data_IF_149033040052
#
_entry.id   IF_149033040052
#
_cell.length_a   1.000
_cell.length_b   1.000
_cell.length_c   1.000
_cell.angle_alpha   90.00
_cell.angle_beta   90.00
_cell.angle_gamma   90.00
#
_symmetry.space_group_name_H-M   'P 1'
#
loop_
_entity.id
_entity.type
_entity.pdbx_description
1 polymer ?
#
# COMPACT_ATOMS: atom_id res chain seq x y z
N UNK A 1 -12.36 10.32 52.58
CA UNK A 1 -11.42 10.42 52.33
C UNK A 1 -10.92 9.37 51.36
N UNK A 2 -10.79 8.59 49.85
CA UNK A 2 -10.51 7.45 49.59
C UNK A 2 -9.31 6.91 50.29
N UNK A 3 -8.69 6.14 49.91
CA UNK A 3 -7.35 5.12 49.96
C UNK A 3 -6.30 5.39 48.83
N UNK A 4 -5.54 5.54 49.04
CA UNK A 4 -4.09 5.56 48.25
C UNK A 4 -4.61 4.14 46.95
N UNK A 5 -4.81 3.27 47.51
CA UNK A 5 -5.04 2.03 46.34
C UNK A 5 -6.68 2.27 45.90
N UNK A 6 -7.29 2.09 46.53
CA UNK A 6 -8.75 2.51 45.55
C UNK A 6 -8.49 4.21 44.14
N UNK A 7 -7.57 4.64 44.81
CA UNK A 7 -7.23 6.36 43.39
C UNK A 7 -7.00 4.92 42.27
N UNK A 8 -6.05 4.06 42.43
CA UNK A 8 -5.22 3.35 41.37
C UNK A 8 -5.78 2.21 40.66
N UNK A 9 -7.42 1.63 41.40
CA UNK A 9 -8.16 1.06 40.95
C UNK A 9 -9.20 1.64 40.00
N UNK A 10 -9.50 3.19 40.25
CA UNK A 10 -10.38 4.08 39.87
C UNK A 10 -9.80 4.43 38.43
N UNK A 11 -8.31 4.74 38.51
CA UNK A 11 -7.78 5.05 37.61
C UNK A 11 -7.33 4.08 36.14
N UNK A 12 -7.53 3.22 36.83
CA UNK A 12 -7.48 1.46 35.89
C UNK A 12 -8.48 1.34 35.60
N UNK A 13 -9.99 2.03 35.83
CA UNK A 13 -10.72 1.31 35.23
C UNK A 13 -11.38 2.74 33.91
N UNK A 14 -10.90 3.84 34.42
CA UNK A 14 -10.89 4.90 33.38
C UNK A 14 -10.58 5.08 32.16
N UNK A 15 -9.46 3.94 32.71
CA UNK A 15 -8.45 4.00 30.87
C UNK A 15 -8.62 2.81 30.14
N UNK A 16 -9.51 1.92 30.93
CA UNK A 16 -10.36 0.62 29.83
C UNK A 16 -11.80 1.71 29.42
N UNK A 17 -12.23 2.42 30.12
CA UNK A 17 -13.58 3.11 29.58
C UNK A 17 -13.21 3.81 28.12
N UNK A 18 -12.12 4.44 28.26
CA UNK A 18 -12.01 5.49 27.09
C UNK A 18 -11.14 4.90 25.96
N UNK A 19 -10.47 3.59 26.29
CA UNK A 19 -10.36 2.40 25.38
C UNK A 19 -11.16 2.28 24.51
N UNK A 20 -12.45 1.60 24.64
CA UNK A 20 -13.54 0.75 24.86
C UNK A 20 -14.50 2.09 23.66
N UNK A 21 -14.34 2.78 24.36
CA UNK A 21 -15.35 4.15 23.20
C UNK A 21 -14.31 4.63 21.83
N UNK A 22 -13.16 4.91 22.30
CA UNK A 22 -12.16 5.06 20.73
C UNK A 22 -12.75 3.38 19.21
N UNK A 23 -12.48 2.70 20.59
CA UNK A 23 -13.03 1.12 19.31
C UNK A 23 -14.20 1.37 18.71
N UNK A 24 -15.06 1.58 19.35
CA UNK A 24 -16.49 1.55 18.99
C UNK A 24 -16.86 2.47 17.90
N UNK A 25 -15.91 4.09 17.03
CA UNK A 25 -16.01 4.77 16.96
C UNK A 25 -15.41 4.27 15.24
N UNK A 26 -14.94 3.15 15.02
CA UNK A 26 -14.12 2.78 14.08
C UNK A 26 -14.90 1.73 13.31
N UNK A 27 -16.36 1.30 13.86
CA UNK A 27 -17.05 0.48 13.34
C UNK A 27 -18.36 0.87 12.66
N UNK A 28 -18.55 2.07 12.83
CA UNK A 28 -19.62 2.66 11.95
C UNK A 28 -19.29 3.52 11.27
N UNK A 29 -19.12 3.46 10.06
CA UNK A 29 -18.99 4.21 8.50
C UNK A 29 -18.28 3.07 7.66
N UNK A 30 -18.62 2.76 6.65
CA UNK A 30 -20.00 2.95 5.78
C UNK A 30 -20.25 1.83 5.35
N UNK A 31 -21.30 0.86 5.52
CA UNK A 31 -22.32 0.05 4.43
C UNK A 31 -23.44 1.07 3.88
N UNK A 32 -24.12 0.51 2.94
CA UNK A 32 -25.34 1.13 2.27
C UNK A 32 -25.48 2.79 2.18
N UNK A 33 -24.80 2.85 0.52
CA UNK A 33 -26.51 3.39 -0.26
C UNK A 33 -26.05 2.36 -1.68
N UNK A 34 -27.18 1.47 -1.59
CA UNK A 34 -27.49 0.78 -2.88
C UNK A 34 -27.98 1.34 -3.40
N UNK A 35 -28.09 1.47 -5.37
CA UNK A 35 -29.52 2.27 -6.38
C UNK A 35 -29.03 3.45 -6.63
N UNK A 36 -28.17 3.71 -7.79
CA UNK A 36 -28.92 4.23 -9.02
C UNK A 36 -28.03 4.01 -10.26
N UNK A 37 -28.05 3.15 -10.73
CA UNK A 37 -28.92 3.26 -12.06
C UNK A 37 -27.84 3.55 -13.42
N UNK A 38 -28.17 2.47 -14.46
CA UNK A 38 -27.51 2.41 -15.39
C UNK A 38 -26.62 3.95 -16.26
N UNK A 39 -25.40 3.03 -17.09
CA UNK A 39 -25.19 3.57 -18.65
C UNK A 39 -23.94 2.96 -18.60
N UNK A 40 -23.18 2.32 -19.39
CA UNK A 40 -22.00 1.70 -19.72
C UNK A 40 -21.37 0.00 -19.45
N UNK A 41 -22.34 -0.47 -20.54
CA UNK A 41 -21.95 -1.73 -21.20
C UNK A 41 -20.83 -1.72 -21.80
N UNK A 42 -19.43 -1.86 -21.58
CA UNK A 42 -18.10 -1.60 -22.03
C UNK A 42 -18.01 -3.43 -21.69
N UNK A 43 -18.18 -3.69 -23.68
CA UNK A 43 -17.94 -4.78 -23.86
C UNK A 43 -16.57 -5.49 -22.91
N UNK A 44 -16.46 -6.03 -22.07
CA UNK A 44 -15.58 -6.90 -21.23
C UNK A 44 -14.88 -7.99 -22.79
N UNK A 45 -14.30 -7.49 -23.46
CA UNK A 45 -13.64 -8.58 -24.24
C UNK A 45 -12.97 -9.59 -23.36
N UNK A 46 -12.62 -10.93 -23.76
CA UNK A 46 -12.22 -11.44 -23.08
C UNK A 46 -11.02 -11.52 -23.33
N UNK A 47 -9.86 -10.75 -22.31
CA UNK A 47 -8.80 -10.74 -22.41
C UNK A 47 -8.23 -11.93 -22.23
N UNK A 48 -7.24 -12.61 -23.33
CA UNK A 48 -6.50 -13.68 -23.13
C UNK A 48 -5.12 -13.25 -22.22
N UNK A 49 -5.66 -13.28 -21.23
CA UNK A 49 -4.36 -12.79 -19.98
C UNK A 49 -3.33 -13.76 -20.30
N UNK A 50 -3.00 -14.91 -20.81
CA UNK A 50 -1.81 -15.29 -21.19
C UNK A 50 -0.96 -14.90 -22.39
N UNK A 51 -2.00 -14.65 -23.62
CA UNK A 51 -1.28 -14.14 -25.02
C UNK A 51 -0.93 -13.01 -24.91
N UNK A 52 -2.05 -11.96 -24.12
CA UNK A 52 -1.21 -10.93 -24.13
C UNK A 52 0.28 -10.27 -23.19
N UNK A 53 0.71 -11.28 -22.71
CA UNK A 53 1.95 -11.39 -21.71
C UNK A 53 3.51 -11.84 -22.67
N UNK A 54 2.96 -12.52 -23.58
CA UNK A 54 4.13 -12.94 -24.43
C UNK A 54 4.47 -12.02 -25.88
N UNK A 55 3.66 -10.86 -25.66
CA UNK A 55 3.73 -9.95 -27.33
C UNK A 55 4.28 -8.39 -26.57
N UNK A 56 4.01 -8.25 -25.22
CA UNK A 56 3.45 -6.81 -24.41
C UNK A 56 5.46 -6.48 -24.01
N UNK A 57 6.24 -7.60 -23.66
CA UNK A 57 7.43 -7.45 -23.14
C UNK A 57 8.74 -6.66 -24.21
N UNK A 58 7.85 -6.61 -25.84
CA UNK A 58 8.63 -6.55 -27.06
C UNK A 58 7.80 -5.51 -27.33
N UNK A 59 6.82 -4.61 -27.17
CA UNK A 59 6.11 -3.70 -27.74
C UNK A 59 6.16 -2.68 -26.99
N UNK A 60 6.37 -2.71 -25.65
CA UNK A 60 5.99 -1.40 -24.92
C UNK A 60 7.90 -0.89 -24.96
N UNK A 61 8.79 -1.67 -25.65
CA UNK A 61 10.13 -1.32 -25.46
C UNK A 61 10.02 0.05 -26.85
N UNK A 62 9.23 0.16 -27.81
CA UNK A 62 9.64 0.76 -28.75
C UNK A 62 9.50 2.17 -29.24
N UNK A 63 8.53 3.00 -28.32
CA UNK A 63 7.94 4.13 -28.54
C UNK A 63 7.83 5.02 -26.82
N UNK A 64 7.86 4.28 -25.68
CA UNK A 64 7.51 5.03 -24.55
C UNK A 64 8.35 4.40 -23.23
N UNK A 65 8.79 5.70 -23.08
CA UNK A 65 9.66 5.80 -21.43
C UNK A 65 9.11 5.06 -20.28
N UNK A 66 8.92 3.92 -19.93
CA UNK A 66 8.28 3.00 -19.50
C UNK A 66 9.55 3.05 -17.91
N UNK A 67 8.40 3.66 -16.79
CA UNK A 67 9.38 3.49 -15.66
C UNK A 67 8.98 1.85 -14.93
N UNK A 68 9.57 1.14 -14.51
CA UNK A 68 9.84 -0.04 -13.51
C UNK A 68 9.69 0.41 -12.31
N UNK A 69 8.71 -0.04 -11.56
CA UNK A 69 8.85 -0.30 -10.12
C UNK A 69 8.90 -1.81 -9.69
N UNK A 70 10.34 -1.79 -9.11
CA UNK A 70 10.72 -2.68 -7.93
C UNK A 70 10.45 -2.71 -6.38
N UNK A 71 9.70 -4.16 -6.28
CA UNK A 71 8.97 -4.12 -4.88
C UNK A 71 9.81 -5.69 -4.52
N UNK A 72 10.72 -5.11 -3.71
CA UNK A 72 11.60 -6.03 -3.25
C UNK A 72 11.16 -6.56 -1.16
N UNK A 73 10.68 -7.83 -1.18
CA UNK A 73 10.47 -8.51 0.09
C UNK A 73 10.66 -9.61 0.42
N UNK A 74 12.03 -9.53 1.46
CA UNK A 74 12.99 -10.39 1.50
C UNK A 74 13.09 -10.23 3.36
N UNK A 75 12.50 -11.84 3.84
CA UNK A 75 12.09 -11.99 5.44
C UNK A 75 11.11 -10.42 5.72
N UNK A 76 11.95 -9.29 6.39
CA UNK A 76 11.23 -8.90 7.54
C UNK A 76 11.56 -7.40 6.75
N UNK A 77 12.85 -7.46 5.92
CA UNK A 77 12.72 -6.15 4.97
C UNK A 77 11.99 -5.80 3.72
N UNK A 78 11.99 -4.51 3.72
CA UNK A 78 10.60 -4.33 2.37
C UNK A 78 11.19 -2.70 1.69
N UNK A 79 11.60 -3.57 0.78
CA UNK A 79 12.51 -2.00 -0.93
C UNK A 79 11.56 -1.64 -1.67
N UNK A 80 11.29 -0.73 -1.83
CA UNK A 80 10.40 -0.27 -2.84
C UNK A 80 11.23 0.85 -3.69
N UNK A 81 11.37 0.78 -5.22
CA UNK A 81 12.04 1.47 -5.97
C UNK A 81 11.87 1.75 -7.42
N UNK A 82 11.57 3.04 -7.70
CA UNK A 82 11.37 3.32 -8.55
C UNK A 82 12.46 3.64 -9.74
N UNK A 83 12.52 3.30 -11.10
CA UNK A 83 13.62 3.29 -12.22
C UNK A 83 13.07 3.25 -13.34
N UNK A 84 14.19 4.04 -14.02
CA UNK A 84 13.56 4.42 -15.37
C UNK A 84 13.89 2.54 -16.43
N UNK A 85 13.22 3.11 -17.82
CA UNK A 85 14.13 1.52 -18.30
C UNK A 85 15.63 0.95 -18.54
N UNK A 86 16.38 2.43 -18.53
CA UNK A 86 17.79 2.50 -18.07
C UNK A 86 18.18 1.76 -16.93
N UNK A 87 17.70 1.46 -15.93
CA UNK A 87 18.25 1.11 -14.83
C UNK A 87 17.99 2.30 -13.52
N UNK A 88 18.21 3.67 -13.98
CA UNK A 88 18.47 4.61 -13.10
C UNK A 88 17.21 4.93 -12.04
N UNK A 89 17.71 4.85 -10.70
CA UNK A 89 16.75 5.25 -10.02
C UNK A 89 15.85 6.74 -9.62
N UNK A 90 14.89 6.34 -9.84
CA UNK A 90 13.84 7.93 -9.26
C UNK A 90 13.33 8.56 -8.11
N UNK A 91 13.22 6.99 -7.68
CA UNK A 91 12.68 7.73 -6.40
C UNK A 91 12.74 6.54 -5.55
N UNK A 92 12.89 5.91 -4.52
CA UNK A 92 12.31 4.88 -3.89
C UNK A 92 12.49 5.33 -2.05
N UNK A 93 12.03 4.43 -1.56
CA UNK A 93 12.07 4.22 0.30
C UNK A 93 12.46 2.42 0.49
N UNK A 94 12.81 2.42 1.95
CA UNK A 94 12.83 0.88 2.80
C UNK A 94 11.62 1.60 3.38
N UNK A 95 11.35 0.38 4.48
CA UNK A 95 10.58 0.19 5.47
C UNK A 95 11.34 1.31 6.75
N UNK A 96 12.30 1.15 7.15
CA UNK A 96 12.73 2.06 8.28
C UNK A 96 13.13 3.53 7.38
N UNK A 97 13.14 3.61 6.43
CA UNK A 97 13.65 4.80 5.95
C UNK A 97 12.15 6.12 5.89
N UNK A 98 11.20 6.11 6.46
CA UNK A 98 10.28 6.56 6.82
C UNK A 98 10.19 6.91 8.11
N UNK A 99 9.93 8.35 8.48
CA UNK A 99 10.20 8.89 9.98
C UNK A 99 9.73 8.42 10.77
N UNK A 100 7.92 8.27 10.31
CA UNK A 100 6.69 7.70 10.83
C UNK A 100 7.54 5.89 11.79
N UNK A 101 8.19 5.08 10.57
CA UNK A 101 8.46 4.02 10.77
C UNK A 101 10.31 3.44 11.30
N UNK A 102 11.37 4.71 11.94
CA UNK A 102 12.02 3.92 12.45
C UNK A 102 11.87 3.38 13.81
N UNK A 103 12.94 2.26 14.59
CA UNK A 103 13.14 1.53 15.12
C UNK A 103 12.20 0.33 15.20
N UNK A 104 11.19 -0.38 16.15
CA UNK A 104 9.77 -1.50 16.36
C UNK A 104 9.27 -1.18 14.90
N UNK A 105 8.82 0.00 14.78
CA UNK A 105 7.63 0.45 13.70
C UNK A 105 7.85 -0.50 12.68
N UNK A 106 9.44 -0.50 11.60
CA UNK A 106 10.00 -0.52 11.04
C UNK A 106 9.71 -2.36 10.52
N UNK A 107 9.46 -2.80 11.59
CA UNK A 107 8.97 -4.51 11.27
C UNK A 107 7.43 -4.71 11.75
N UNK A 108 6.61 -3.46 11.12
CA UNK A 108 5.16 -4.13 11.52
C UNK A 108 4.67 -4.52 9.99
N UNK A 109 3.81 -5.21 10.46
CA UNK A 109 2.88 -5.83 9.57
C UNK A 109 2.60 -4.53 8.42
N UNK A 110 2.49 -3.66 8.67
CA UNK A 110 1.87 -2.66 7.69
C UNK A 110 2.75 -1.75 7.17
N UNK A 111 4.01 -2.18 7.60
CA UNK A 111 5.44 -1.68 7.07
C UNK A 111 5.62 -1.11 5.49
N UNK A 112 5.33 -2.85 4.84
CA UNK A 112 5.75 -2.78 3.38
C UNK A 112 4.32 -2.00 2.59
N UNK A 113 3.40 -2.01 2.94
CA UNK A 113 1.82 -1.35 2.49
C UNK A 113 2.62 0.35 2.46
N UNK A 114 2.72 0.83 3.71
CA UNK A 114 2.70 2.58 3.88
C UNK A 114 4.01 2.96 2.94
N UNK A 115 5.49 2.13 2.85
CA UNK A 115 6.45 2.12 1.88
C UNK A 115 6.04 2.06 0.61
N UNK A 116 4.97 1.40 0.20
CA UNK A 116 4.37 1.31 -1.24
C UNK A 116 3.55 2.99 -1.67
N UNK A 117 3.18 2.72 -0.66
CA UNK A 117 2.12 4.01 -0.81
C UNK A 117 3.14 5.44 -0.53
N UNK A 118 3.85 5.79 0.18
CA UNK A 118 5.01 6.85 -0.05
C UNK A 118 5.55 6.87 -1.24
N UNK A 119 6.06 5.90 -2.06
CA UNK A 119 6.89 6.14 -3.34
C UNK A 119 5.64 6.15 -3.98
N UNK A 120 4.56 5.81 -4.05
CA UNK A 120 3.53 5.82 -5.10
C UNK A 120 3.48 7.83 -5.32
N UNK A 121 3.03 7.93 -3.94
CA UNK A 121 3.21 9.44 -3.73
C UNK A 121 4.23 9.90 -4.63
N UNK A 122 5.15 9.75 -3.74
CA UNK A 122 6.25 10.15 -4.82
C UNK A 122 6.79 10.16 -6.08
N UNK A 123 6.31 9.12 -6.84
CA UNK A 123 6.26 9.12 -8.39
C UNK A 123 5.54 9.68 -8.98
N UNK A 124 3.77 9.97 -8.22
CA UNK A 124 2.87 10.52 -8.26
C UNK A 124 3.53 12.15 -8.91
N UNK A 125 4.60 12.72 -7.56
CA UNK A 125 4.91 14.15 -7.51
C UNK A 125 6.11 14.13 -8.52
N UNK A 126 6.46 13.42 -9.07
CA UNK A 126 7.41 13.77 -9.99
C UNK A 126 6.52 13.55 -11.28
N UNK A 127 5.24 13.12 -11.76
CA UNK A 127 4.54 13.19 -13.21
C UNK A 127 4.89 11.86 -13.74
N UNK A 128 5.09 11.00 -13.39
CA UNK A 128 5.09 9.69 -13.96
C UNK A 128 3.78 9.30 -14.20
N UNK A 129 2.98 8.89 -15.53
CA UNK A 129 1.78 8.40 -15.90
C UNK A 129 1.84 6.73 -16.16
N UNK A 130 2.49 6.33 -16.17
CA UNK A 130 2.22 4.85 -16.23
C UNK A 130 3.79 4.08 -15.72
N UNK A 131 3.73 2.69 -15.31
CA UNK A 131 4.60 2.05 -14.75
C UNK A 131 4.32 0.67 -14.57
N UNK A 132 5.85 0.07 -14.84
CA UNK A 132 5.49 -1.93 -14.63
C UNK A 132 6.20 -1.83 -13.55
N UNK A 133 5.35 -2.39 -12.69
CA UNK A 133 5.29 -2.96 -11.43
C UNK A 133 6.03 -4.78 -11.36
N UNK A 134 7.78 -4.30 -10.78
CA UNK A 134 8.00 -6.10 -10.76
C UNK A 134 8.37 -6.44 -9.17
N UNK A 135 7.16 -7.28 -8.92
CA UNK A 135 7.20 -7.95 -7.57
C UNK A 135 8.11 -8.71 -7.06
N UNK A 136 9.52 -9.05 -6.46
CA UNK A 136 10.19 -9.88 -5.75
C UNK A 136 9.81 -10.52 -4.51
N UNK A 137 9.95 -11.09 -4.21
CA UNK A 137 9.81 -11.88 -2.62
C UNK A 137 9.50 -13.58 -2.59
N UNK A 138 10.15 -14.14 -1.39
CA UNK A 138 9.79 -15.42 -0.67
C UNK A 138 8.31 -15.20 -0.10
N UNK A 139 7.38 -14.33 -0.13
CA UNK A 139 6.15 -14.28 0.66
C UNK A 139 4.92 -14.40 0.25
N UNK A 140 3.97 -14.55 0.83
CA UNK A 140 2.53 -14.97 0.81
C UNK A 140 1.98 -13.87 -0.39
N UNK A 141 0.93 -14.31 -1.39
CA UNK A 141 0.22 -13.51 -2.18
C UNK A 141 -0.38 -12.65 -1.85
N UNK A 142 -1.32 -13.22 -0.57
CA UNK A 142 -1.70 -11.61 0.28
C UNK A 142 -1.57 -10.57 0.52
N UNK A 143 0.52 -10.93 1.29
CA UNK A 143 0.84 -9.73 1.44
C UNK A 143 1.46 -9.54 0.10
N UNK A 144 1.88 -9.70 -1.13
CA UNK A 144 2.18 -8.69 -2.22
C UNK A 144 1.11 -8.15 -3.12
N UNK A 145 -0.23 -9.15 -2.84
CA UNK A 145 -1.38 -8.35 -3.07
C UNK A 145 -1.84 -6.65 -2.43
N UNK A 146 -1.21 -6.45 -0.82
CA UNK A 146 -1.81 -5.84 0.10
C UNK A 146 -0.68 -4.56 -0.42
N UNK A 147 0.33 -4.79 -0.91
CA UNK A 147 1.92 -3.93 -1.43
C UNK A 147 1.30 -3.29 -2.51
N UNK A 148 0.69 -4.18 -3.52
CA UNK A 148 0.14 -3.62 -4.98
C UNK A 148 -0.75 -2.82 -4.62
N UNK A 149 -1.75 -2.95 -3.76
CA UNK A 149 -3.01 -1.94 -3.70
C UNK A 149 -2.29 -1.08 -3.37
N UNK A 150 -1.79 -1.04 -1.96
CA UNK A 150 -0.76 -0.12 -1.56
C UNK A 150 -0.30 1.09 -2.48
N UNK A 151 0.60 0.47 -3.24
CA UNK A 151 1.44 1.21 -4.24
C UNK A 151 0.47 2.36 -5.31
N UNK A 152 -0.91 1.54 -5.20
CA UNK A 152 -2.06 1.99 -6.78
C UNK A 152 -2.53 3.04 -5.73
N UNK A 153 -3.05 3.12 -4.34
CA UNK A 153 -3.59 4.25 -4.38
C UNK A 153 -2.57 5.57 -3.73
N UNK A 154 -1.29 5.16 -3.59
CA UNK A 154 -0.57 6.29 -3.41
C UNK A 154 -0.25 6.81 -4.53
N UNK A 155 -0.31 6.32 -6.20
CA UNK A 155 -0.14 6.68 -7.55
C UNK A 155 -1.36 7.25 -7.62
N UNK A 156 -2.55 7.03 -7.31
CA UNK A 156 -3.48 7.29 -7.74
C UNK A 156 -4.28 8.64 -7.33
N UNK A 157 -4.55 8.86 -6.10
CA UNK A 157 -4.76 9.87 -4.96
C UNK A 157 -4.29 11.07 -5.21
#
# INVERSE_FOLDING_TARGET
>A
MPTFNQLIHHGREEKRRTDRTRALDQEKTTAETDRLGLAGAGSFKSINFVQSISEEDEQCSRKKNINFVHVLLIKKKTFVTVTDAKGNKKTGASAGCLEERKGRSRLSRYAAEATAEHVGRSARKMGLKSVVMKVKGSTFFRKKKKVILSWREGFSR
#
